data_IF_507161148489
#
_entry.id   IF_507161148489
#
_cell.length_a   1.000
_cell.length_b   1.000
_cell.length_c   1.000
_cell.angle_alpha   90.00
_cell.angle_beta   90.00
_cell.angle_gamma   90.00
#
_symmetry.space_group_name_H-M   'P 1'
#
loop_
_entity.id
_entity.type
_entity.pdbx_description
1 polymer ?
#
# COMPACT_ATOMS: atom_id res chain seq x y z
N UNK A 1 14.76 13.64 21.15
CA UNK A 1 13.56 13.85 20.24
C UNK A 1 13.98 12.57 19.10
N UNK A 2 12.87 11.67 19.78
CA UNK A 2 13.29 9.94 18.99
C UNK A 2 12.72 9.82 17.46
N UNK A 3 13.82 9.84 16.16
CA UNK A 3 13.36 9.82 15.19
C UNK A 3 13.29 8.50 15.30
N UNK A 4 12.28 8.29 14.88
CA UNK A 4 11.70 6.49 15.37
C UNK A 4 11.86 6.36 13.92
N UNK A 5 12.57 5.66 13.62
CA UNK A 5 13.10 4.92 12.49
C UNK A 5 12.77 3.59 12.66
N UNK A 6 11.14 3.81 11.71
CA UNK A 6 10.37 2.65 11.65
C UNK A 6 11.06 1.82 10.46
N UNK A 7 10.80 0.67 10.98
CA UNK A 7 11.58 -0.43 9.71
C UNK A 7 10.71 -0.83 8.93
N UNK A 8 11.27 0.08 7.53
CA UNK A 8 10.39 -0.38 6.16
C UNK A 8 11.02 -1.90 6.07
N UNK A 9 9.65 -3.01 5.93
CA UNK A 9 9.90 -4.05 5.33
C UNK A 9 10.05 -4.28 4.03
N UNK A 10 8.90 -3.62 3.66
CA UNK A 10 9.22 -3.60 1.78
C UNK A 10 8.43 -2.16 1.22
N UNK A 11 9.05 -2.32 0.33
CA UNK A 11 8.91 -1.16 -0.68
C UNK A 11 8.30 -1.53 -2.13
N UNK A 12 7.05 -0.89 -2.24
CA UNK A 12 6.72 -1.42 -3.88
C UNK A 12 6.41 -0.29 -4.52
N UNK A 13 7.37 -0.30 -5.72
CA UNK A 13 7.35 0.70 -6.43
C UNK A 13 6.13 0.89 -7.43
N UNK A 14 5.71 1.60 -8.49
CA UNK A 14 4.55 1.66 -9.49
C UNK A 14 3.41 1.47 -8.46
N UNK A 15 3.17 2.11 -7.52
CA UNK A 15 1.75 1.72 -6.68
C UNK A 15 0.95 3.22 -7.16
N UNK A 16 -0.52 2.90 -8.01
CA UNK A 16 -1.13 4.65 -8.16
C UNK A 16 -2.19 4.20 -6.81
N UNK A 17 -1.84 5.47 -6.65
CA UNK A 17 -3.50 6.01 -5.84
C UNK A 17 -4.21 7.33 -5.96
N UNK A 18 -5.72 7.12 -6.99
CA UNK A 18 -6.02 8.35 -6.87
C UNK A 18 -5.59 9.10 -8.28
N UNK A 19 -5.17 8.06 -9.01
CA UNK A 19 -4.33 8.30 -10.22
C UNK A 19 -3.25 9.26 -10.45
N UNK A 20 -2.73 9.02 -9.20
CA UNK A 20 -1.35 9.61 -9.21
C UNK A 20 -0.55 8.33 -8.39
N UNK A 21 0.60 8.26 -9.36
CA UNK A 21 2.09 7.33 -9.51
C UNK A 21 2.36 7.41 -7.98
N UNK A 22 3.00 6.59 -7.68
CA UNK A 22 3.90 6.57 -6.41
C UNK A 22 4.30 4.91 -5.30
N UNK A 23 5.14 5.34 -4.68
CA UNK A 23 5.45 3.87 -3.87
C UNK A 23 4.54 3.81 -2.38
N UNK A 24 4.18 2.64 -2.65
CA UNK A 24 4.30 1.75 -1.09
C UNK A 24 5.13 1.53 -0.34
N UNK A 25 5.24 1.68 0.99
CA UNK A 25 5.64 1.61 1.96
C UNK A 25 5.15 0.68 2.81
N UNK A 26 5.59 -0.72 3.75
CA UNK A 26 5.23 -1.80 4.32
C UNK A 26 5.94 -1.31 5.63
N UNK A 27 5.72 -0.82 6.65
CA UNK A 27 6.47 -1.03 7.78
C UNK A 27 6.52 -1.87 8.70
N UNK A 28 6.62 -2.37 9.96
CA UNK A 28 6.43 -3.22 10.98
C UNK A 28 5.11 -2.81 11.48
N UNK A 29 4.91 -1.70 11.89
CA UNK A 29 3.47 -1.36 12.46
C UNK A 29 2.30 -0.42 11.06
N UNK A 30 2.52 -0.19 10.35
CA UNK A 30 2.29 0.65 9.34
C UNK A 30 2.02 0.17 7.81
N UNK A 31 1.43 0.36 7.41
CA UNK A 31 1.38 0.94 5.81
C UNK A 31 1.20 2.71 5.57
N UNK A 32 2.21 2.88 4.42
CA UNK A 32 1.92 3.92 4.08
C UNK A 32 2.75 4.15 2.62
N UNK A 33 1.59 4.64 1.67
CA UNK A 33 2.34 5.38 0.39
C UNK A 33 2.47 6.87 0.27
N UNK A 34 3.54 7.15 -0.78
CA UNK A 34 4.11 8.41 -1.19
C UNK A 34 4.15 8.52 -2.65
N UNK A 35 3.14 9.37 -2.90
CA UNK A 35 3.23 9.61 -4.15
C UNK A 35 4.56 10.39 -4.75
N UNK A 36 4.92 9.74 -5.97
CA UNK A 36 6.36 9.98 -6.99
C UNK A 36 6.51 11.55 -7.27
N UNK A 37 7.95 11.94 -6.87
CA UNK A 37 8.22 13.25 -6.86
C UNK A 37 7.89 13.85 -5.06
N UNK A 38 7.28 13.62 -4.58
CA UNK A 38 7.00 13.99 -2.75
C UNK A 38 7.89 12.92 -1.99
N UNK A 39 8.53 14.16 -1.18
CA UNK A 39 9.08 13.59 0.32
C UNK A 39 8.40 13.11 1.26
N UNK A 40 7.26 12.88 1.10
CA UNK A 40 6.17 12.55 2.21
C UNK A 40 4.76 12.07 1.78
N UNK A 41 4.60 10.50 3.09
CA UNK A 41 3.60 9.78 2.89
C UNK A 41 2.38 10.68 3.09
N UNK A 42 1.50 10.62 1.71
CA UNK A 42 -0.11 11.24 1.89
C UNK A 42 -1.32 10.71 2.69
N UNK A 43 -0.18 9.33 2.55
CA UNK A 43 -1.34 8.02 3.26
C UNK A 43 -0.51 7.49 4.47
N UNK A 44 -1.00 7.02 5.52
CA UNK A 44 -0.68 6.29 6.56
C UNK A 44 -1.66 5.53 7.10
N UNK A 45 -1.75 3.82 7.79
CA UNK A 45 -2.23 3.46 8.32
C UNK A 45 -1.88 2.24 8.46
N UNK A 46 -2.33 2.18 10.21
CA UNK A 46 -1.51 0.98 11.08
C UNK A 46 -2.40 0.03 10.73
N UNK A 47 -1.63 -1.23 11.02
CA UNK A 47 -2.54 -2.54 10.90
C UNK A 47 -3.64 -2.48 11.64
N UNK A 48 -3.32 -1.86 13.23
CA UNK A 48 -4.43 -2.43 14.21
C UNK A 48 -5.86 -1.34 13.69
N UNK A 49 -5.48 -0.46 12.86
CA UNK A 49 -6.78 0.36 12.24
C UNK A 49 -6.80 -0.03 11.07
N UNK A 50 -7.17 -1.26 10.49
CA UNK A 50 -7.17 -1.81 9.50
C UNK A 50 -7.78 -2.98 9.09
N UNK A 51 -9.03 -2.89 9.32
CA UNK A 51 -10.29 -4.29 9.62
C UNK A 51 -10.12 -4.84 8.43
N UNK A 52 -9.95 -4.69 7.32
CA UNK A 52 -9.80 -6.05 6.18
C UNK A 52 -8.88 -5.53 4.97
N UNK A 53 -8.15 -6.02 4.59
CA UNK A 53 -7.41 -5.74 3.12
C UNK A 53 -8.16 -6.36 2.00
N UNK A 54 -8.41 -6.29 1.12
CA UNK A 54 -9.61 -6.94 -0.21
C UNK A 54 -8.65 -6.38 -1.17
N UNK A 55 -8.09 -7.90 -1.96
CA UNK A 55 -7.45 -8.38 -3.19
C UNK A 55 -8.41 -8.24 -4.32
N UNK A 56 -8.16 -7.56 -5.24
CA UNK A 56 -8.23 -8.05 -6.62
C UNK A 56 -8.40 -9.31 -6.87
N UNK A 57 -9.18 -10.01 -7.50
CA UNK A 57 -9.37 -11.13 -7.77
C UNK A 57 -8.04 -11.25 -9.15
N UNK A 58 -7.20 -12.77 -8.82
CA UNK A 58 -6.36 -12.95 -9.45
C UNK A 58 -6.76 -13.41 -11.58
N UNK A 59 -6.44 -12.76 -12.71
CA UNK A 59 -7.04 -13.00 -14.10
C UNK A 59 -7.67 -11.10 -13.87
N UNK A 60 -7.73 -10.46 -13.59
CA UNK A 60 -8.32 -8.98 -13.65
C UNK A 60 -7.17 -8.46 -14.26
N UNK A 61 -7.43 -7.46 -15.07
CA UNK A 61 -6.21 -6.68 -15.87
C UNK A 61 -5.83 -5.22 -14.82
N UNK A 62 -6.57 -5.27 -13.90
CA UNK A 62 -6.34 -4.16 -12.79
C UNK A 62 -6.20 -5.16 -11.79
N UNK A 63 -4.56 -4.56 -11.09
CA UNK A 63 -4.23 -5.36 -9.45
C UNK A 63 -4.45 -4.39 -8.39
N UNK A 64 -5.45 -4.29 -8.05
CA UNK A 64 -5.55 -3.36 -7.29
C UNK A 64 -5.60 -4.38 -5.39
N UNK A 65 -4.92 -3.18 -4.31
CA UNK A 65 -5.39 -3.53 -2.98
C UNK A 65 -6.01 -2.75 -2.57
N UNK A 66 -7.35 -2.93 -1.91
CA UNK A 66 -8.31 -1.77 -1.23
C UNK A 66 -8.07 -2.35 0.28
N UNK A 67 -7.54 -1.20 1.19
CA UNK A 67 -7.39 -1.23 2.86
C UNK A 67 -9.18 -0.83 3.08
N UNK A 68 -9.37 -1.58 4.25
CA UNK A 68 -10.78 -1.17 4.65
C UNK A 68 -10.36 -0.66 5.94
N UNK A 69 -10.78 0.48 6.59
CA UNK A 69 -10.25 0.63 7.92
C UNK A 69 -11.45 0.39 9.19
N UNK A 70 -11.22 0.48 10.00
CA UNK A 70 -12.50 0.85 11.52
C UNK A 70 -13.17 1.20 11.89
N UNK A 71 -12.43 2.33 10.88
CA UNK A 71 -13.29 4.22 10.75
C UNK A 71 -14.57 3.91 9.74
N UNK A 72 -14.20 2.98 8.93
CA UNK A 72 -14.67 3.12 7.67
C UNK A 72 -14.55 3.66 6.04
N UNK A 73 -13.32 4.41 6.78
CA UNK A 73 -12.89 4.77 5.14
C UNK A 73 -11.87 3.58 4.67
N UNK A 74 -11.95 3.73 3.27
CA UNK A 74 -11.09 3.27 2.43
C UNK A 74 -10.08 3.22 1.52
N UNK A 75 -9.16 3.04 1.38
CA UNK A 75 -7.70 3.54 0.52
C UNK A 75 -7.83 2.23 -0.31
N UNK A 76 -7.72 2.74 -1.70
CA UNK A 76 -7.37 1.77 -2.91
C UNK A 76 -5.87 1.90 -3.30
N UNK A 77 -5.11 1.21 -3.40
CA UNK A 77 -3.84 0.66 -4.55
C UNK A 77 -3.94 0.26 -5.43
N UNK A 78 -3.26 0.84 -6.83
CA UNK A 78 -3.49 0.19 -7.63
C UNK A 78 -1.96 -0.37 -8.51
N UNK A 79 -1.83 -1.69 -8.06
CA UNK A 79 -0.13 -2.04 -8.94
C UNK A 79 -0.13 -1.79 -10.41
N UNK A 80 0.74 -1.01 -10.61
CA UNK A 80 0.66 -0.52 -12.47
C UNK A 80 1.89 -1.72 -13.02
N UNK A 81 2.28 -1.89 -12.39
CA UNK A 81 3.30 -3.15 -12.84
C UNK A 81 3.32 -4.29 -13.42
N UNK A 82 2.39 -4.39 -14.24
CA UNK A 82 2.12 -5.90 -15.09
C UNK A 82 3.31 -6.99 -14.94
N UNK A 83 4.27 -7.16 -14.74
CA UNK A 83 5.15 -8.11 -14.80
C UNK A 83 5.84 -8.79 -13.16
N UNK A 84 4.89 -8.10 -12.06
CA UNK A 84 5.40 -8.15 -11.01
C UNK A 84 4.34 -8.14 -10.00
N UNK A 85 3.20 -7.00 -10.56
CA UNK A 85 1.98 -6.87 -9.54
C UNK A 85 1.29 -7.38 -8.75
N UNK A 86 1.02 -8.87 -9.55
CA UNK A 86 0.75 -10.05 -8.25
C UNK A 86 1.76 -10.47 -6.87
N UNK A 87 2.44 -10.63 -7.69
CA UNK A 87 4.15 -10.88 -6.78
C UNK A 87 3.82 -9.64 -5.38
N UNK A 88 3.90 -8.28 -5.69
CA UNK A 88 4.05 -7.06 -5.02
C UNK A 88 2.86 -7.40 -4.26
N UNK A 89 1.85 -7.51 -4.72
CA UNK A 89 0.41 -7.54 -3.80
C UNK A 89 -0.22 -8.70 -2.93
N UNK A 90 0.77 -9.89 -3.43
CA UNK A 90 0.55 -11.24 -2.60
C UNK A 90 1.70 -10.70 -1.01
N UNK A 91 2.49 -10.03 -1.69
CA UNK A 91 3.69 -9.61 -0.41
C UNK A 91 3.05 -9.09 0.45
N UNK A 92 2.41 -7.77 0.11
CA UNK A 92 1.74 -7.02 0.84
C UNK A 92 0.08 -7.25 1.57
N UNK A 93 -0.16 -8.30 0.94
CA UNK A 93 -1.27 -9.10 1.60
C UNK A 93 -0.89 -10.08 2.71
N UNK A 94 0.02 -10.37 2.33
CA UNK A 94 0.57 -11.38 3.34
C UNK A 94 1.23 -11.74 5.04
N UNK A 95 2.03 -9.73 4.86
CA UNK A 95 2.30 -9.09 5.57
C UNK A 95 1.18 -8.63 7.03
#
# INVERSE_FOLDING_TARGET
MATSSEEVLLIVKKVRQKKQDGALYLMAERIAWAPEGKDRFTISHMYADIKCQKISPEGKAKIQLQLVLHAGDTTNFHFSNESTAVKERDAVKDL
#
